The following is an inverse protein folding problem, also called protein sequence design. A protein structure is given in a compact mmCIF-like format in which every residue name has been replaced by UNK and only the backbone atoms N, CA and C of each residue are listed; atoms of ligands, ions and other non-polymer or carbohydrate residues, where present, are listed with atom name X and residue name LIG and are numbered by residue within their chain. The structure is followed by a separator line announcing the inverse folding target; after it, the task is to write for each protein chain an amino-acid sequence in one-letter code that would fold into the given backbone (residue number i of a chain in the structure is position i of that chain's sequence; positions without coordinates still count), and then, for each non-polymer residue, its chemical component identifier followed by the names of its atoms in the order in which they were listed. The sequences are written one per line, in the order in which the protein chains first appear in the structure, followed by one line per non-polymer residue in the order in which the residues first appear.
data_IF_230785639860
#
_entry.id   IF_230785639860
#
_cell.length_a   1.000
_cell.length_b   1.000
_cell.length_c   1.000
_cell.angle_alpha   90.00
_cell.angle_beta   90.00
_cell.angle_gamma   90.00
#
_symmetry.space_group_name_H-M   'P 1'
#
loop_
_entity.id
_entity.type
_entity.pdbx_description
1 polymer ?
#
# COMPACT_ATOMS: atom_id res chain seq x y z
N UNK A 1 31.19 -7.48 -11.06
CA UNK A 1 29.54 -6.91 -11.27
C UNK A 1 29.56 -5.44 -11.06
N UNK A 2 28.14 -4.52 -12.18
CA UNK A 2 28.16 -3.48 -12.22
C UNK A 2 27.83 -2.33 -10.80
N UNK A 3 28.66 -1.67 -10.65
CA UNK A 3 28.18 -0.75 -8.97
C UNK A 3 26.60 -0.49 -8.79
N UNK A 4 26.06 -0.09 -9.59
CA UNK A 4 24.15 0.04 -9.57
C UNK A 4 23.76 -1.22 -9.05
N UNK A 5 24.20 -2.47 -9.82
CA UNK A 5 23.69 -3.82 -9.07
C UNK A 5 23.85 -4.11 -7.75
N UNK A 6 25.26 -3.73 -7.14
CA UNK A 6 25.61 -3.43 -5.43
C UNK A 6 24.93 -2.77 -4.54
N UNK A 7 24.86 -1.46 -5.44
CA UNK A 7 23.90 -0.51 -5.05
C UNK A 7 22.73 -0.60 -4.34
N UNK A 8 21.61 -1.13 -5.08
CA UNK A 8 20.80 -1.59 -5.36
C UNK A 8 20.35 -2.55 -4.24
N UNK A 9 20.93 -3.38 -4.04
CA UNK A 9 20.74 -4.81 -3.09
C UNK A 9 21.79 -4.67 -2.00
N UNK A 10 22.20 -3.28 -1.45
CA UNK A 10 23.23 -3.26 -0.23
C UNK A 10 21.78 -3.46 1.14
N UNK A 11 21.18 -3.19 0.79
CA UNK A 11 20.17 -3.53 2.18
C UNK A 11 19.84 -5.30 2.29
N UNK A 12 19.65 -5.92 0.56
CA UNK A 12 19.67 -7.20 1.09
C UNK A 12 20.83 -7.86 1.77
N UNK A 13 21.99 -7.38 1.18
CA UNK A 13 23.07 -8.04 1.93
C UNK A 13 23.23 -7.96 3.32
N UNK A 14 22.82 -7.07 3.77
CA UNK A 14 22.49 -6.27 5.61
C UNK A 14 22.18 -7.46 6.17
N UNK A 15 20.95 -7.79 5.68
CA UNK A 15 19.68 -8.20 6.16
C UNK A 15 20.24 -10.25 5.91
N UNK A 16 21.25 -10.70 5.19
CA UNK A 16 21.91 -11.95 5.10
C UNK A 16 20.72 -12.53 3.85
N UNK A 17 19.85 -11.68 2.88
CA UNK A 17 18.90 -12.21 2.27
C UNK A 17 19.19 -12.46 0.52
N UNK A 18 20.58 -12.22 1.05
CA UNK A 18 21.24 -12.21 -0.90
C UNK A 18 21.52 -14.56 -0.60
N UNK A 19 21.19 -14.42 -2.17
CA UNK A 19 21.78 -16.30 -2.36
C UNK A 19 23.29 -15.93 -2.15
N UNK A 20 23.83 -17.36 -1.87
CA UNK A 20 25.15 -17.87 -1.48
C UNK A 20 26.03 -17.33 -2.58
N UNK A 21 25.44 -17.67 -3.85
CA UNK A 21 26.33 -17.48 -5.12
C UNK A 21 26.64 -15.84 -5.01
N UNK A 22 24.89 -15.33 -4.66
CA UNK A 22 25.19 -13.85 -5.50
C UNK A 22 25.96 -12.76 -4.08
N UNK A 23 26.08 -13.61 -2.83
CA UNK A 23 26.69 -12.85 -1.89
C UNK A 23 28.29 -13.14 -2.04
N UNK A 24 29.03 -14.23 -2.85
CA UNK A 24 30.15 -14.47 -2.78
C UNK A 24 30.71 -13.63 -3.75
N UNK A 25 30.03 -13.24 -5.10
CA UNK A 25 30.01 -12.21 -5.90
C UNK A 25 29.91 -10.53 -5.50
N UNK A 26 29.17 -10.22 -4.52
CA UNK A 26 29.14 -9.26 -3.72
C UNK A 26 30.19 -9.05 -3.06
N UNK A 27 31.09 -9.80 -2.25
CA UNK A 27 32.09 -9.88 -1.36
C UNK A 27 33.33 -9.74 -2.20
N UNK A 28 33.49 -10.06 -2.95
CA UNK A 28 34.14 -9.85 -4.55
C UNK A 28 34.33 -8.29 -4.50
N UNK A 29 33.33 -7.48 -5.07
CA UNK A 29 33.17 -6.47 -5.71
C UNK A 29 33.40 -5.49 -4.85
N UNK A 30 33.03 -6.11 -3.34
CA UNK A 30 32.97 -5.14 -2.30
C UNK A 30 34.80 -4.78 -1.60
N UNK A 31 35.26 -6.03 -2.05
CA UNK A 31 36.81 -5.95 -1.90
C UNK A 31 37.79 -4.81 -2.95
N UNK A 32 37.15 -4.68 -4.52
CA UNK A 32 37.14 -4.56 -5.54
C UNK A 32 37.08 -2.83 -5.44
N UNK A 33 35.98 -2.46 -4.93
CA UNK A 33 35.37 -1.40 -5.47
C UNK A 33 35.32 -0.17 -4.16
N UNK A 34 36.09 0.47 -3.79
CA UNK A 34 36.53 1.57 -2.76
C UNK A 34 34.86 2.39 -2.51
N UNK A 35 33.97 2.47 -3.80
CA UNK A 35 32.84 3.37 -3.24
C UNK A 35 31.75 2.55 -2.85
N UNK A 36 31.47 1.51 -3.44
CA UNK A 36 30.63 0.57 -2.72
C UNK A 36 30.74 0.34 -1.16
N UNK A 37 32.56 0.02 -1.15
CA UNK A 37 32.71 -0.20 0.43
C UNK A 37 32.67 0.92 1.51
N UNK A 38 32.75 2.08 0.87
CA UNK A 38 32.51 2.65 1.70
C UNK A 38 30.70 3.44 1.91
N UNK A 39 29.88 3.24 0.91
CA UNK A 39 28.87 3.48 0.84
C UNK A 39 28.10 1.97 2.12
N UNK A 40 28.18 0.51 2.02
CA UNK A 40 28.15 -0.25 3.20
C UNK A 40 28.52 0.22 4.29
N UNK A 41 29.86 0.87 4.49
CA UNK A 41 30.29 1.28 5.95
C UNK A 41 29.45 2.33 6.34
N UNK A 42 28.82 3.13 5.64
CA UNK A 42 27.84 4.28 6.29
C UNK A 42 26.35 3.76 6.57
N UNK A 43 26.32 2.71 5.42
CA UNK A 43 24.49 1.89 6.20
C UNK A 43 24.61 1.18 7.32
N UNK A 44 26.03 0.80 7.20
CA UNK A 44 26.62 0.24 8.72
C UNK A 44 26.42 0.84 10.02
N UNK A 45 27.41 1.83 10.30
CA UNK A 45 26.89 3.06 10.97
C UNK A 45 25.55 3.32 11.59
N UNK A 46 24.81 4.13 10.13
CA UNK A 46 23.31 4.15 10.96
C UNK A 46 22.69 2.83 11.14
N UNK A 47 22.88 2.03 10.68
CA UNK A 47 22.04 0.69 11.39
C UNK A 47 22.53 0.34 13.05
N UNK A 48 24.10 0.24 13.05
CA UNK A 48 24.06 0.29 14.26
C UNK A 48 23.88 1.31 15.70
N UNK A 49 23.80 2.06 15.16
CA UNK A 49 23.08 3.65 15.99
C UNK A 49 21.61 3.23 15.71
N UNK A 50 20.85 2.60 15.00
CA UNK A 50 19.62 2.76 15.13
C UNK A 50 18.94 1.33 15.77
N UNK A 51 20.37 0.89 16.17
CA UNK A 51 20.09 -0.84 16.89
C UNK A 51 20.35 -0.26 18.46
N UNK A 52 21.07 0.69 18.90
CA UNK A 52 21.37 0.80 20.14
C UNK A 52 20.33 1.82 20.53
N UNK A 53 18.87 1.75 20.02
CA UNK A 53 17.79 2.74 20.87
C UNK A 53 17.09 1.32 21.43
N UNK A 54 16.47 1.91 22.34
CA UNK A 54 16.28 0.61 23.33
C UNK A 54 14.85 0.08 23.06
N UNK A 55 14.79 -1.25 22.50
CA UNK A 55 13.35 -1.86 21.58
C UNK A 55 12.21 -1.07 22.90
N UNK A 56 11.15 -0.43 22.67
CA UNK A 56 10.07 -0.30 23.41
C UNK A 56 8.84 -1.39 23.17
N UNK A 57 9.16 -2.24 24.44
CA UNK A 57 8.44 -3.55 24.44
C UNK A 57 6.53 -2.82 24.19
N UNK A 58 5.67 -2.72 23.28
CA UNK A 58 4.15 -2.83 23.40
C UNK A 58 3.63 -3.37 24.63
N UNK A 59 2.84 -2.72 25.25
CA UNK A 59 2.25 -3.03 26.46
C UNK A 59 1.23 -3.97 25.78
N UNK A 60 0.56 -5.20 26.22
CA UNK A 60 -0.43 -5.83 25.80
C UNK A 60 -1.68 -5.38 25.85
N UNK A 61 -1.73 -4.10 26.19
CA UNK A 61 -3.16 -3.32 26.62
C UNK A 61 -3.20 -2.41 25.04
N UNK A 62 -2.43 -2.29 24.80
CA UNK A 62 -2.18 -1.35 23.16
C UNK A 62 -3.27 -1.74 22.45
N UNK A 63 -3.39 -2.98 21.90
CA UNK A 63 -4.38 -3.43 20.94
C UNK A 63 -5.93 -3.45 21.22
N UNK A 64 -6.06 -4.03 22.71
CA UNK A 64 -7.64 -3.41 23.15
C UNK A 64 -8.00 -2.07 23.21
N UNK A 65 -6.74 -0.87 23.34
CA UNK A 65 -7.03 -0.08 22.99
C UNK A 65 -7.24 0.79 21.39
N UNK A 66 -6.28 -0.06 20.86
CA UNK A 66 -6.33 0.62 19.59
C UNK A 66 -8.21 -0.28 19.13
N UNK A 67 -8.25 -1.33 19.21
CA UNK A 67 -9.95 -2.22 19.56
C UNK A 67 -10.76 -1.20 19.27
N UNK A 68 -10.67 -0.33 20.90
CA UNK A 68 -11.99 0.61 21.06
C UNK A 68 -11.99 1.91 20.72
N UNK A 69 -10.86 2.02 19.59
CA UNK A 69 -10.60 3.11 18.74
C UNK A 69 -11.23 2.63 17.15
N UNK A 70 -11.11 1.57 17.20
CA UNK A 70 -11.67 0.79 15.44
C UNK A 70 -12.93 0.73 15.40
N UNK A 71 -13.78 0.40 16.34
CA UNK A 71 -14.81 -0.07 16.68
C UNK A 71 -16.13 0.97 15.92
N UNK A 72 -15.86 0.85 14.81
CA UNK A 72 -16.88 1.47 14.01
C UNK A 72 -17.79 -0.09 13.59
N UNK A 73 -18.85 -0.69 13.84
CA UNK A 73 -20.44 -0.75 13.43
C UNK A 73 -19.37 -2.46 12.78
N UNK A 74 -19.38 -3.33 13.31
CA UNK A 74 -19.88 -5.26 12.83
C UNK A 74 -20.69 -5.30 11.87
N UNK A 75 -20.84 -4.74 10.88
CA UNK A 75 -21.78 -5.50 9.70
C UNK A 75 -21.28 -6.74 8.82
N UNK A 76 -21.85 -7.88 9.30
CA UNK A 76 -21.05 -9.06 8.14
C UNK A 76 -20.75 -8.64 6.68
N UNK A 77 -19.73 -9.23 6.31
CA UNK A 77 -18.50 -9.12 5.21
C UNK A 77 -19.44 -9.85 4.44
N UNK A 78 -19.69 -9.55 3.06
CA UNK A 78 -20.11 -10.47 2.09
C UNK A 78 -18.99 -10.93 1.33
N UNK A 79 -18.81 -12.10 1.38
CA UNK A 79 -17.63 -13.44 0.53
C UNK A 79 -17.32 -13.37 -0.43
N UNK A 80 -18.12 -12.25 -1.35
CA UNK A 80 -18.10 -11.97 -2.86
C UNK A 80 -16.36 -11.94 -3.29
N UNK A 81 -15.37 -11.21 -2.40
CA UNK A 81 -14.35 -10.89 -3.13
C UNK A 81 -12.68 -11.99 -3.43
N UNK A 82 -12.33 -12.61 -2.93
CA UNK A 82 -11.89 -14.45 -2.72
C UNK A 82 -11.63 -14.34 -4.17
N UNK A 83 -13.22 -14.65 -5.41
CA UNK A 83 -13.06 -15.64 -6.76
C UNK A 83 -12.09 -13.92 -7.29
N UNK A 84 -12.63 -12.71 -7.14
CA UNK A 84 -12.01 -11.45 -7.63
C UNK A 84 -10.44 -11.71 -8.13
N UNK A 85 -10.15 -12.07 -7.08
CA UNK A 85 -8.50 -11.51 -7.12
C UNK A 85 -7.67 -13.01 -7.29
N UNK A 86 -8.52 -14.52 -7.87
CA UNK A 86 -8.09 -15.24 -7.89
C UNK A 86 -8.55 -15.58 -9.54
N UNK A 87 -9.01 -14.65 -9.98
CA UNK A 87 -9.70 -14.51 -11.61
C UNK A 87 -8.83 -13.07 -12.31
N UNK A 88 -8.79 -12.35 -11.21
CA UNK A 88 -7.31 -11.11 -11.82
C UNK A 88 -5.97 -11.90 -12.06
N UNK A 89 -5.39 -12.66 -10.99
CA UNK A 89 -4.19 -13.32 -10.94
C UNK A 89 -4.06 -13.90 -12.30
N UNK A 90 -5.39 -14.44 -12.91
CA UNK A 90 -5.09 -15.54 -13.63
C UNK A 90 -5.10 -14.61 -15.23
N UNK A 91 -5.58 -13.80 -15.28
CA UNK A 91 -6.32 -12.35 -16.49
C UNK A 91 -4.92 -11.83 -16.23
N UNK A 92 -4.56 -11.69 -15.31
CA UNK A 92 -2.86 -10.98 -15.70
C UNK A 92 -1.64 -11.43 -16.19
N UNK A 93 -1.95 -12.80 -15.57
CA UNK A 93 -0.62 -13.57 -16.24
C UNK A 93 -0.41 -13.77 -17.75
N UNK A 94 -1.41 -13.80 -18.59
CA UNK A 94 -1.82 -13.55 -19.97
C UNK A 94 -1.67 -12.35 -20.61
N UNK A 95 -1.88 -11.23 -20.53
CA UNK A 95 -1.29 -10.19 -20.69
C UNK A 95 -0.06 -9.99 -21.11
N UNK A 96 1.16 -10.21 -20.22
CA UNK A 96 2.20 -10.38 -20.23
C UNK A 96 3.00 -11.48 -21.52
N UNK A 97 2.66 -11.98 -22.24
CA UNK A 97 3.22 -13.05 -23.10
C UNK A 97 2.88 -12.92 -24.25
N UNK A 98 2.52 -11.92 -25.13
CA UNK A 98 2.24 -11.88 -26.08
C UNK A 98 2.98 -10.51 -27.14
N UNK A 99 4.03 -11.00 -27.94
CA UNK A 99 4.59 -10.04 -28.80
C UNK A 99 3.43 -9.49 -30.08
N UNK A 100 3.48 -7.90 -30.13
CA UNK A 100 2.70 -7.54 -31.41
C UNK A 100 3.64 -7.25 -32.47
N UNK A 101 3.01 -7.26 -33.05
CA UNK A 101 2.45 -6.21 -34.56
C UNK A 101 1.27 -6.61 -35.34
N UNK A 102 0.25 -6.54 -35.82
CA UNK A 102 -0.50 -6.74 -36.86
C UNK A 102 -1.92 -5.96 -36.57
N UNK A 103 -2.70 -5.75 -35.53
CA UNK A 103 -4.03 -5.19 -35.43
C UNK A 103 -4.21 -3.77 -35.34
N UNK A 104 -3.68 -2.70 -36.13
CA UNK A 104 -3.91 -1.14 -36.04
C UNK A 104 -4.70 -0.67 -36.61
N UNK A 105 -5.41 -1.12 -37.86
CA UNK A 105 -5.75 -0.19 -39.16
C UNK A 105 -7.75 -0.26 -38.95
N UNK A 106 -8.39 -0.95 -38.29
CA UNK A 106 -9.93 -1.49 -38.47
C UNK A 106 -10.91 -0.90 -37.62
N UNK A 107 -9.73 -1.53 -35.98
CA UNK A 107 -10.36 -1.14 -34.80
C UNK A 107 -11.13 0.56 -34.40
N UNK A 108 -10.30 1.28 -34.64
CA UNK A 108 -9.89 2.59 -34.32
C UNK A 108 -11.48 3.48 -35.11
N UNK A 109 -11.57 3.32 -36.19
CA UNK A 109 -12.76 4.19 -36.95
C UNK A 109 -13.76 3.62 -36.65
N UNK A 110 -14.17 2.39 -35.98
CA UNK A 110 -15.71 1.86 -35.78
C UNK A 110 -16.06 2.44 -34.05
N UNK A 111 -15.04 2.10 -33.03
CA UNK A 111 -15.21 3.05 -32.01
C UNK A 111 -15.24 4.88 -31.84
N UNK A 112 -14.95 5.22 -32.75
CA UNK A 112 -15.09 7.05 -33.12
C UNK A 112 -16.51 6.83 -33.62
N UNK A 113 -17.01 6.43 -34.71
CA UNK A 113 -18.51 6.72 -35.18
C UNK A 113 -19.35 6.01 -34.05
N UNK A 114 -19.04 5.31 -33.01
CA UNK A 114 -20.20 4.51 -32.19
C UNK A 114 -20.17 5.89 -31.04
N UNK A 115 -18.92 5.99 -30.58
CA UNK A 115 -18.47 7.45 -29.40
C UNK A 115 -19.13 8.66 -29.81
N UNK A 116 -19.37 9.22 -31.33
CA UNK A 116 -20.08 10.10 -31.83
C UNK A 116 -21.42 10.09 -31.63
N UNK A 117 -21.83 9.15 -32.09
CA UNK A 117 -23.32 8.35 -31.84
C UNK A 117 -23.99 9.03 -30.63
N UNK A 118 -23.45 8.26 -29.59
CA UNK A 118 -23.83 8.43 -28.39
C UNK A 118 -23.93 9.41 -27.38
N UNK A 119 -22.57 10.63 -28.34
CA UNK A 119 -22.43 11.74 -27.59
C UNK A 119 -23.65 12.76 -28.16
N UNK A 120 -23.89 12.50 -29.42
CA UNK A 120 -25.32 13.57 -29.35
C UNK A 120 -26.21 12.91 -29.13
N UNK A 121 -26.31 11.71 -28.96
CA UNK A 121 -28.11 11.37 -28.62
C UNK A 121 -27.92 12.21 -27.07
N UNK A 122 -27.52 11.42 -26.19
CA UNK A 122 -27.32 11.41 -24.85
C UNK A 122 -27.07 13.17 -24.38
N UNK A 123 -26.54 14.17 -25.23
CA UNK A 123 -26.12 15.86 -24.76
C UNK A 123 -27.04 16.58 -25.18
N UNK A 124 -28.25 16.56 -25.77
CA UNK A 124 -29.12 17.56 -26.02
C UNK A 124 -29.96 18.34 -25.12
N UNK A 125 -29.77 17.82 -24.51
CA UNK A 125 -30.99 18.36 -22.68
C UNK A 125 -29.89 18.48 -21.44
N UNK A 126 -29.31 19.68 -21.40
CA UNK A 126 -28.88 19.77 -20.21
C UNK A 126 -29.31 21.83 -19.82
N UNK A 127 -30.67 21.49 -19.31
CA UNK A 127 -31.25 22.83 -18.94
C UNK A 127 -30.13 22.95 -17.68
N UNK A 128 -30.15 24.84 -17.29
CA UNK A 128 -29.23 26.03 -16.84
C UNK A 128 -29.18 24.81 -15.25
N UNK A 129 -28.11 24.45 -14.78
CA UNK A 129 -27.94 23.70 -13.69
C UNK A 129 -26.92 24.85 -13.11
N UNK A 130 -27.26 24.86 -11.72
CA UNK A 130 -26.77 26.51 -11.09
C UNK A 130 -25.08 25.52 -10.87
N UNK A 131 -24.48 26.30 -11.52
CA UNK A 131 -22.27 26.07 -11.13
C UNK A 131 -22.83 25.93 -10.06
N UNK A 132 -23.33 27.05 -9.02
CA UNK A 132 -22.32 27.64 -7.41
C UNK A 132 -23.27 26.04 -6.59
N UNK A 133 -23.82 25.18 -7.25
CA UNK A 133 -24.14 24.44 -5.91
C UNK A 133 -24.18 22.42 -6.51
N UNK A 134 -23.39 23.05 -7.36
CA UNK A 134 -22.23 21.16 -8.01
C UNK A 134 -20.93 21.77 -7.32
N UNK A 135 -20.69 22.71 -7.85
CA UNK A 135 -19.04 23.12 -6.90
C UNK A 135 -19.14 22.89 -5.63
N UNK A 136 -20.56 23.12 -4.34
CA UNK A 136 -19.83 22.89 -3.66
C UNK A 136 -20.14 21.24 -2.71
N UNK A 137 -21.29 20.96 -3.30
CA UNK A 137 -21.23 19.43 -3.28
C UNK A 137 -20.50 18.24 -3.53
N UNK A 138 -19.24 18.98 -4.80
CA UNK A 138 -18.18 18.20 -5.27
C UNK A 138 -16.98 18.45 -4.43
N UNK A 139 -17.09 19.61 -3.98
CA UNK A 139 -15.91 19.75 -2.71
C UNK A 139 -15.98 19.37 -1.36
N UNK A 140 -17.28 18.97 -0.93
CA UNK A 140 -17.75 18.89 0.45
C UNK A 140 -17.22 16.93 0.02
N UNK A 141 -17.75 16.49 -1.15
CA UNK A 141 -17.40 15.20 -1.05
C UNK A 141 -15.53 14.91 -1.11
N UNK A 142 -15.17 15.77 -1.97
CA UNK A 142 -13.75 15.78 -1.72
C UNK A 142 -12.91 15.73 -0.80
N UNK A 143 -13.19 16.55 0.45
CA UNK A 143 -12.63 17.07 1.52
C UNK A 143 -13.40 15.41 2.39
N UNK A 144 -14.44 15.11 2.48
CA UNK A 144 -14.75 13.65 3.10
C UNK A 144 -13.56 12.90 2.58
N UNK A 145 -13.62 12.62 1.58
CA UNK A 145 -12.59 11.44 0.52
C UNK A 145 -11.37 11.65 1.36
N UNK A 146 -11.00 13.20 1.42
CA UNK A 146 -9.35 12.92 1.92
C UNK A 146 -9.71 12.71 3.41
N UNK A 147 -9.97 13.45 4.20
CA UNK A 147 -10.36 13.18 5.68
C UNK A 147 -10.17 11.30 6.31
N UNK A 148 -11.20 10.63 5.06
CA UNK A 148 -11.42 9.05 5.45
C UNK A 148 -10.18 8.52 4.71
N UNK A 149 -9.93 8.93 4.25
CA UNK A 149 -8.07 8.69 3.88
C UNK A 149 -7.09 8.73 4.49
N UNK A 150 -7.18 9.79 5.41
CA UNK A 150 -6.26 10.21 6.52
C UNK A 150 -6.49 9.41 7.64
N UNK A 151 -7.50 9.24 8.12
CA UNK A 151 -7.77 8.33 8.95
C UNK A 151 -7.46 6.86 8.67
N UNK A 152 -7.51 6.06 7.36
CA UNK A 152 -7.54 4.68 7.12
C UNK A 152 -6.20 4.59 6.73
N UNK A 153 -5.08 5.32 6.32
CA UNK A 153 -3.88 5.49 6.44
C UNK A 153 -3.19 5.27 7.96
N UNK A 154 -3.69 6.02 8.72
CA UNK A 154 -3.40 6.42 10.10
C UNK A 154 -3.83 5.18 10.96
N UNK A 155 -4.66 4.44 10.64
CA UNK A 155 -5.28 3.16 11.25
C UNK A 155 -4.08 1.68 10.86
N UNK A 156 -3.75 1.55 9.34
CA UNK A 156 -3.23 0.52 8.69
C UNK A 156 -1.72 1.04 9.38
N UNK A 157 -1.25 2.38 9.45
CA UNK A 157 0.38 2.71 10.28
C UNK A 157 -0.21 1.87 11.29
N UNK A 158 -0.66 1.87 12.42
CA UNK A 158 -0.66 1.18 13.80
C UNK A 158 -0.90 0.06 13.41
N UNK A 159 -1.95 -0.50 12.88
CA UNK A 159 -2.06 -2.49 12.22
C UNK A 159 -0.27 -2.42 12.09
N UNK A 160 0.21 -1.95 10.89
CA UNK A 160 1.43 -2.55 10.59
C UNK A 160 2.48 -2.45 11.40
N UNK A 161 2.53 -1.77 12.71
CA UNK A 161 3.58 -1.11 13.36
C UNK A 161 3.78 -2.32 14.44
N UNK A 162 2.50 -2.42 14.99
CA UNK A 162 1.68 -3.47 15.62
C UNK A 162 2.52 -5.04 15.72
N UNK A 163 2.04 -5.24 13.81
CA UNK A 163 2.76 -6.29 12.95
C UNK A 163 4.39 -6.73 13.38
N UNK A 164 5.05 -5.51 12.70
CA UNK A 164 6.00 -5.50 13.05
C UNK A 164 6.97 -6.21 14.17
N UNK A 165 6.45 -5.28 15.30
CA UNK A 165 6.54 -5.12 16.74
C UNK A 165 6.04 -6.41 17.18
N UNK A 166 5.40 -7.38 16.79
CA UNK A 166 5.43 -8.67 17.83
C UNK A 166 6.53 -9.37 17.77
N UNK A 167 7.09 -9.86 18.36
CA UNK A 167 8.43 -10.32 18.62
C UNK A 167 7.91 -11.79 19.15
N UNK A 168 8.47 -12.46 18.08
CA UNK A 168 8.78 -13.86 17.96
C UNK A 168 8.62 -14.99 19.21
N UNK A 169 8.20 -14.62 20.89
CA UNK A 169 8.70 -15.09 21.67
C UNK A 169 7.81 -16.14 21.81
N UNK A 170 7.65 -17.32 21.48
CA UNK A 170 7.57 -18.49 21.65
C UNK A 170 6.35 -19.23 22.45
N UNK A 171 5.56 -18.16 22.43
CA UNK A 171 4.01 -18.28 22.91
C UNK A 171 3.24 -18.77 21.73
N UNK A 172 3.19 -20.49 22.07
CA UNK A 172 1.88 -21.06 21.07
C UNK A 172 0.75 -20.46 20.72
N UNK A 173 0.32 -19.35 21.18
CA UNK A 173 -0.97 -18.95 20.86
C UNK A 173 -0.93 -17.89 20.66
N UNK A 174 -0.30 -17.32 20.07
CA UNK A 174 -0.20 -15.41 20.09
C UNK A 174 -1.73 -15.13 18.64
N UNK A 175 -2.81 -15.00 19.50
CA UNK A 175 -4.49 -14.93 18.76
C UNK A 175 -4.09 -13.32 17.84
N UNK A 176 -4.19 -13.75 16.70
CA UNK A 176 -4.30 -12.72 15.92
C UNK A 176 -5.80 -12.30 15.08
N UNK A 177 -6.73 -12.69 15.93
CA UNK A 177 -7.65 -12.51 15.70
C UNK A 177 -8.39 -11.32 15.64
N UNK A 178 -7.60 -10.08 16.28
CA UNK A 178 -7.75 -9.13 16.58
C UNK A 178 -6.93 -7.96 15.36
N UNK A 179 -6.08 -8.50 14.85
CA UNK A 179 -5.15 -8.42 13.86
C UNK A 179 -6.52 -8.34 12.66
N UNK A 180 -6.81 -9.79 12.13
CA UNK A 180 -7.63 -10.19 11.12
C UNK A 180 -8.75 -9.30 11.01
N UNK A 181 -9.33 -8.99 12.34
CA UNK A 181 -10.75 -8.31 12.19
C UNK A 181 -10.16 -6.69 11.56
N UNK A 182 -9.33 -5.75 12.16
CA UNK A 182 -8.74 -4.84 12.02
C UNK A 182 -8.47 -4.94 10.16
N UNK A 183 -7.76 -6.06 10.15
CA UNK A 183 -7.25 -5.88 8.64
C UNK A 183 -8.44 -5.68 7.59
N UNK A 184 -9.66 -6.92 8.54
CA UNK A 184 -10.96 -6.99 7.49
C UNK A 184 -11.49 -5.37 7.34
N UNK A 185 -12.32 -4.62 8.41
CA UNK A 185 -12.42 -3.37 8.35
C UNK A 185 -11.68 -2.29 7.46
N UNK A 186 -10.57 -2.88 7.83
CA UNK A 186 -9.94 -1.93 6.73
C UNK A 186 -10.12 -2.04 4.81
N UNK A 187 -9.67 -3.01 4.94
CA UNK A 187 -10.52 -3.79 3.42
C UNK A 187 -11.89 -3.21 2.52
N UNK A 188 -12.67 -3.39 3.91
CA UNK A 188 -13.76 -2.40 3.84
C UNK A 188 -13.86 -0.91 3.03
N UNK A 189 -13.19 -0.71 3.87
CA UNK A 189 -12.83 1.17 4.18
C UNK A 189 -12.06 1.39 2.45
N UNK A 190 -10.79 0.16 2.56
CA UNK A 190 -10.14 0.96 1.10
C UNK A 190 -11.45 0.59 -0.20
N UNK A 191 -11.98 -0.56 -0.02
CA UNK A 191 -12.94 -0.49 -1.23
C UNK A 191 -13.72 0.40 -1.66
N UNK A 192 -14.62 1.20 -0.50
CA UNK A 192 -14.57 2.65 -0.72
C UNK A 192 -13.81 4.04 -1.27
N UNK A 193 -12.48 3.83 -0.53
CA UNK A 193 -11.78 4.94 -0.59
C UNK A 193 -11.31 4.65 -2.19
N UNK A 194 -11.14 3.35 -2.96
CA UNK A 194 -10.66 3.43 -4.61
C UNK A 194 -12.08 3.96 -5.45
N UNK A 195 -13.10 4.13 -4.76
CA UNK A 195 -14.45 4.38 -5.75
C UNK A 195 -14.62 5.45 -5.54
N UNK A 196 -13.86 6.60 -4.61
CA UNK A 196 -13.91 8.03 -4.28
C UNK A 196 -12.28 8.39 -4.74
N UNK A 197 -11.62 8.12 -4.91
CA UNK A 197 -10.15 7.85 -5.21
C UNK A 197 -9.97 8.06 -6.55
N UNK A 198 -11.16 7.42 -7.16
CA UNK A 198 -10.43 7.35 -9.12
C UNK A 198 -11.13 8.56 -9.45
N UNK A 199 -11.98 9.23 -8.72
CA UNK A 199 -12.69 10.33 -9.68
C UNK A 199 -11.85 11.78 -8.85
N UNK A 200 -10.81 11.57 -8.11
CA UNK A 200 -9.40 12.70 -7.73
C UNK A 200 -8.40 12.06 -9.03
N UNK A 201 -7.64 13.54 -8.75
CA UNK A 201 -6.33 13.13 -9.29
C UNK A 201 -5.53 12.47 -9.02
N UNK A 202 -5.44 11.99 -7.48
CA UNK A 202 -4.28 11.25 -6.62
C UNK A 202 -4.09 10.20 -6.64
N UNK A 203 -3.78 9.76 -8.10
CA UNK A 203 -3.52 8.57 -8.33
C UNK A 203 -2.15 7.66 -7.60
N UNK A 204 -1.30 8.43 -7.09
CA UNK A 204 -0.19 8.34 -5.88
C UNK A 204 -1.39 7.30 -4.60
N UNK A 205 -2.17 8.05 -3.99
CA UNK A 205 -2.53 7.86 -2.76
C UNK A 205 -3.48 6.88 -3.37
N UNK A 206 -4.43 6.74 -4.22
CA UNK A 206 -4.76 5.27 -4.52
C UNK A 206 -3.98 3.92 -4.57
N UNK A 207 -3.03 4.46 -5.67
CA UNK A 207 -1.83 2.98 -6.00
C UNK A 207 -1.76 2.68 -4.16
N UNK A 208 -0.90 3.64 -3.25
CA UNK A 208 -0.97 3.44 -1.91
C UNK A 208 -2.27 2.45 -1.37
N UNK A 209 -3.18 2.83 -1.60
CA UNK A 209 -4.15 1.97 -0.73
C UNK A 209 -4.63 0.61 -1.40
N UNK A 210 -4.19 0.50 -2.90
CA UNK A 210 -4.12 -0.69 -3.76
C UNK A 210 -3.10 -1.52 -2.65
N UNK A 211 -1.86 -0.77 -2.73
CA UNK A 211 -0.66 -1.76 -2.39
C UNK A 211 -0.95 -1.83 -0.97
N UNK A 212 -1.66 -1.25 0.07
CA UNK A 212 -2.24 -1.87 1.57
C UNK A 212 -3.17 -2.45 1.31
N UNK A 213 -4.36 -2.67 0.60
CA UNK A 213 -5.15 -3.48 0.22
C UNK A 213 -4.89 -4.85 -0.06
N UNK A 214 -3.66 -5.21 -0.57
CA UNK A 214 -3.25 -6.28 -0.93
C UNK A 214 -2.33 -6.98 0.62
N UNK A 215 -1.72 -6.16 1.27
CA UNK A 215 -1.11 -6.71 2.47
C UNK A 215 -2.25 -6.97 3.79
N UNK A 216 -3.09 -6.05 3.22
CA UNK A 216 -4.19 -6.18 4.62
C UNK A 216 -5.05 -7.88 4.32
N UNK A 217 -5.18 -7.98 2.86
CA UNK A 217 -5.85 -9.51 2.75
C UNK A 217 -4.91 -10.47 3.21
N UNK A 218 -3.41 -10.30 2.95
CA UNK A 218 -2.71 -11.35 3.10
C UNK A 218 -2.72 -11.70 4.73
N UNK A 219 -2.87 -10.45 5.34
CA UNK A 219 -3.01 -10.38 7.00
C UNK A 219 -4.46 -10.86 7.43
N UNK A 220 -5.73 -10.36 6.70
CA UNK A 220 -7.32 -11.00 6.88
C UNK A 220 -7.16 -12.57 6.84
N UNK A 221 -5.87 -13.07 6.13
CA UNK A 221 -6.47 -14.53 5.56
C UNK A 221 -5.39 -15.67 6.41
N UNK A 222 -4.76 -14.88 6.99
CA UNK A 222 -3.44 -15.93 7.89
C UNK A 222 -4.36 -16.81 9.16
N UNK A 223 -3.57 -18.28 8.53
CA UNK A 223 -4.06 -19.11 9.48
C UNK A 223 -3.99 -19.04 11.09
N UNK A 224 -4.86 -19.80 11.56
CA UNK A 224 -5.02 -19.55 13.07
C UNK A 224 -3.61 -20.18 13.98
N UNK A 225 -3.46 -21.51 13.39
CA UNK A 225 -2.72 -22.15 14.13
C UNK A 225 -1.08 -22.59 13.90
N UNK A 226 -0.49 -22.31 12.91
CA UNK A 226 0.81 -22.28 12.55
C UNK A 226 1.81 -21.62 11.54
N UNK A 227 1.43 -20.35 11.10
CA UNK A 227 1.74 -20.01 9.77
C UNK A 227 2.80 -18.77 10.03
N UNK A 228 3.72 -19.58 10.75
CA UNK A 228 4.79 -18.37 11.04
C UNK A 228 5.50 -18.00 9.39
N UNK A 229 5.44 -19.01 8.78
CA UNK A 229 6.13 -18.28 7.18
C UNK A 229 5.21 -17.29 6.47
N UNK A 230 3.73 -17.65 6.74
CA UNK A 230 3.09 -16.21 5.92
C UNK A 230 3.33 -14.91 7.26
N UNK A 231 3.50 -15.04 8.61
CA UNK A 231 3.14 -13.89 9.00
C UNK A 231 5.07 -13.30 8.76
N UNK A 232 6.03 -13.61 8.21
CA UNK A 232 7.51 -13.51 7.46
C UNK A 232 7.19 -13.40 6.68
N UNK A 233 6.30 -13.79 5.44
CA UNK A 233 5.72 -13.00 4.22
C UNK A 233 5.61 -11.88 4.24
N UNK A 234 4.33 -11.86 5.39
CA UNK A 234 3.56 -10.24 5.79
C UNK A 234 4.66 -9.35 6.02
N UNK A 235 5.32 -10.08 6.81
CA UNK A 235 6.87 -8.42 7.79
C UNK A 235 7.07 -8.40 6.64
N UNK A 236 7.83 -9.27 5.76
CA UNK A 236 9.16 -9.02 4.75
C UNK A 236 8.28 -7.73 3.67
N UNK A 237 7.09 -8.37 3.44
CA UNK A 237 5.92 -7.53 2.54
C UNK A 237 5.82 -6.01 3.12
N UNK A 238 5.47 -5.90 3.98
CA UNK A 238 5.45 -4.21 4.62
C UNK A 238 6.74 -3.64 4.65
N UNK A 239 7.89 -4.27 4.48
CA UNK A 239 9.53 -3.86 4.58
C UNK A 239 9.77 -4.15 3.26
N UNK A 240 9.95 -4.81 2.79
CA UNK A 240 10.06 -4.66 1.02
C UNK A 240 9.39 -3.29 -0.06
N UNK A 241 8.20 -3.18 0.20
CA UNK A 241 7.47 -2.51 -0.16
C UNK A 241 7.71 -0.70 0.37
N UNK A 242 8.35 -0.51 2.01
CA UNK A 242 8.56 0.29 2.26
C UNK A 242 6.89 1.36 2.83
N UNK A 243 6.37 0.71 3.03
CA UNK A 243 4.72 0.74 3.15
C UNK A 243 4.67 2.06 4.02
N UNK A 244 5.23 1.94 5.60
CA UNK A 244 5.62 3.06 6.46
C UNK A 244 6.31 3.88 6.03
N UNK A 245 7.42 3.99 5.19
CA UNK A 245 7.13 5.07 4.65
C UNK A 245 7.11 5.74 3.36
N UNK A 246 6.44 5.28 3.04
CA UNK A 246 5.21 5.93 1.48
C UNK A 246 4.33 6.31 2.24
N UNK A 247 3.63 5.76 3.43
CA UNK A 247 2.49 6.70 4.26
C UNK A 247 3.32 7.77 4.73
N UNK A 248 4.57 7.69 5.65
CA UNK A 248 5.27 9.26 6.31
C UNK A 248 5.21 10.04 5.24
N UNK A 249 5.68 9.60 3.90
CA UNK A 249 6.15 10.50 3.06
C UNK A 249 4.74 11.37 2.87
N UNK A 250 3.66 10.64 2.12
CA UNK A 250 2.26 11.35 2.34
C UNK A 250 2.07 12.18 2.87
N UNK A 251 2.45 11.79 4.88
CA UNK A 251 1.65 13.54 5.61
C UNK A 251 3.16 14.07 5.27
N UNK A 252 4.41 13.82 5.16
CA UNK A 252 5.17 15.23 4.49
C UNK A 252 4.97 15.98 3.92
N UNK A 253 3.90 16.16 3.14
CA UNK A 253 3.70 16.49 1.62
C UNK A 253 3.12 17.82 2.03
N UNK A 254 3.42 18.77 2.13
CA UNK A 254 3.07 20.27 2.97
C UNK A 254 1.59 20.87 1.39
N UNK A 255 1.57 20.74 0.75
CA UNK A 255 0.56 21.33 -0.36
C UNK A 255 -1.09 20.97 0.25
N UNK A 256 -1.27 20.72 1.22
CA UNK A 256 -2.41 20.11 1.95
C UNK A 256 -2.75 20.53 2.87
N UNK A 257 -1.40 21.12 3.90
CA UNK A 257 -2.65 21.44 5.02
C UNK A 257 -1.56 23.23 4.78
N UNK A 258 -1.27 23.46 4.33
CA UNK A 258 -1.08 25.25 4.00
C UNK A 258 -2.28 25.78 3.55
N UNK A 259 -3.32 24.74 2.77
CA UNK A 259 -4.67 25.86 2.49
C UNK A 259 -5.57 25.71 3.92
N UNK A 260 -5.30 25.01 4.63
CA UNK A 260 -6.33 24.59 5.81
C UNK A 260 -5.97 25.82 6.54
N UNK A 261 -4.79 26.21 6.79
CA UNK A 261 -3.93 27.24 7.88
C UNK A 261 -4.51 28.80 7.26
N UNK A 262 -4.68 28.47 6.02
CA UNK A 262 -4.96 30.17 5.14
C UNK A 262 -6.79 30.38 5.17
N UNK A 263 -7.54 29.68 5.94
CA UNK A 263 -9.15 30.02 5.95
C UNK A 263 -9.32 30.00 7.89
N UNK A 264 -8.38 30.08 8.20
CA UNK A 264 -8.51 30.34 10.09
C UNK A 264 -8.12 32.08 10.37
N UNK A 265 -7.33 32.25 9.02
CA UNK A 265 -6.60 33.84 9.85
C UNK A 265 -7.71 34.72 8.17
#
# INVERSE_FOLDING_TARGET
MICKNVQKNLSDYLEKKLSDSLQTRFEKHLKECPNCGAELKTLKMIVMEASSFERVVAPDSLWTRIENELEVTDEPFPTRVSNAVAELRQRLSHLFKFPVPVIQMAGVLAILVVGVFLGRTFFSTRENVNLGQQTAVQQAELKLISQRTEHYLEKSTILFLGIVNTEFLQEENSDWSTEKRVARNLLKEAAFLKGGLSRTKNERVKQLVEELELILLEIANLEEEQDIENIELVKSGIDRKGLLLKIYLHDLNPEQNLKSAKNIL
#
